data_IF_486918065992
#
_entry.id   IF_486918065992
#
_cell.length_a   1.000
_cell.length_b   1.000
_cell.length_c   1.000
_cell.angle_alpha   90.00
_cell.angle_beta   90.00
_cell.angle_gamma   90.00
#
_symmetry.space_group_name_H-M   'P 1'
#
loop_
_entity.id
_entity.type
_entity.pdbx_description
1 polymer ?
#
# COMPACT_ATOMS: atom_id res chain seq x y z
N UNK A 1 -10.74 4.32 53.07
CA UNK A 1 -10.63 6.06 52.47
C UNK A 1 -10.69 6.70 51.57
N UNK A 2 -11.47 7.21 50.40
CA UNK A 2 -11.91 8.26 50.26
C UNK A 2 -10.85 8.82 49.89
N UNK A 3 -10.33 9.58 48.47
CA UNK A 3 -11.25 10.69 47.69
C UNK A 3 -10.46 10.28 46.45
N UNK A 4 -11.01 10.83 45.35
CA UNK A 4 -11.95 11.83 44.78
C UNK A 4 -11.74 12.10 43.23
N UNK A 5 -13.10 11.89 42.32
CA UNK A 5 -12.74 12.29 40.86
C UNK A 5 -12.41 13.84 40.50
N UNK A 6 -11.43 13.89 39.27
CA UNK A 6 -11.58 15.32 39.52
C UNK A 6 -12.13 15.27 37.82
N UNK A 7 -13.05 15.82 36.87
CA UNK A 7 -12.97 15.91 35.99
C UNK A 7 -13.07 16.96 35.27
N UNK A 8 -12.25 17.90 34.07
CA UNK A 8 -13.06 18.77 33.64
C UNK A 8 -12.37 18.80 32.13
N UNK A 9 -13.26 19.34 30.93
CA UNK A 9 -12.45 20.17 29.65
C UNK A 9 -12.06 21.35 29.92
N UNK A 10 -11.40 21.80 28.72
CA UNK A 10 -11.85 22.37 27.46
C UNK A 10 -11.40 22.25 26.00
N UNK A 11 -11.51 21.94 24.96
CA UNK A 11 -12.92 22.63 24.24
C UNK A 11 -12.67 24.30 24.09
N UNK A 12 -11.71 25.03 24.01
CA UNK A 12 -12.03 26.60 23.12
C UNK A 12 -10.73 26.79 22.55
N UNK A 13 -10.22 26.42 21.37
CA UNK A 13 -9.17 27.37 20.24
C UNK A 13 -9.84 27.01 19.40
N UNK A 14 -10.87 27.29 18.86
CA UNK A 14 -11.34 28.16 17.75
C UNK A 14 -11.07 28.91 17.32
N UNK A 15 -10.91 28.92 15.78
CA UNK A 15 -10.60 30.30 15.02
C UNK A 15 -9.81 30.98 15.52
N UNK A 16 -8.63 31.51 14.69
CA UNK A 16 -8.13 32.92 14.10
C UNK A 16 -6.65 32.54 13.46
N UNK A 17 -6.66 32.83 11.45
CA UNK A 17 -6.00 33.10 10.76
C UNK A 17 -7.16 32.74 9.78
N UNK A 18 -7.75 34.21 9.55
CA UNK A 18 -8.53 34.54 8.14
C UNK A 18 -7.44 35.36 7.32
N UNK A 19 -7.32 34.98 6.12
CA UNK A 19 -7.86 35.75 5.00
C UNK A 19 -6.00 36.33 4.52
N UNK A 20 -5.07 36.22 3.80
CA UNK A 20 -4.59 37.22 2.68
C UNK A 20 -4.60 36.49 1.40
N UNK A 21 -5.89 37.25 1.10
CA UNK A 21 -5.67 37.91 -0.60
C UNK A 21 -4.52 38.63 -0.71
N UNK A 22 -3.42 38.21 -1.93
CA UNK A 22 -2.85 39.40 -2.63
C UNK A 22 -3.29 38.83 -3.85
N UNK A 23 -4.51 39.35 -4.95
CA UNK A 23 -3.60 39.45 -6.10
C UNK A 23 -2.81 40.25 -7.00
N UNK A 24 -2.42 40.67 -7.81
CA UNK A 24 -1.49 41.42 -8.75
C UNK A 24 -0.16 40.66 -8.58
N UNK A 25 0.89 40.44 -10.10
CA UNK A 25 0.30 41.48 -11.43
C UNK A 25 1.00 40.98 -12.86
N UNK A 26 0.82 41.44 -13.66
CA UNK A 26 0.82 40.81 -15.46
C UNK A 26 2.23 41.69 -15.29
N UNK A 27 3.01 40.57 -15.92
CA UNK A 27 3.89 41.13 -17.10
C UNK A 27 4.25 39.93 -17.85
N UNK A 28 4.01 39.45 -18.83
CA UNK A 28 4.07 40.69 -20.33
C UNK A 28 5.82 40.37 -20.74
N UNK A 29 5.86 39.10 -21.24
CA UNK A 29 6.56 39.02 -22.25
C UNK A 29 6.54 38.20 -23.05
N UNK A 30 6.76 38.64 -24.70
CA UNK A 30 6.07 37.59 -25.58
C UNK A 30 7.49 36.97 -26.16
N UNK A 31 6.61 35.90 -26.50
CA UNK A 31 7.51 34.96 -27.18
C UNK A 31 6.27 34.54 -28.86
N UNK A 32 7.70 35.43 -29.54
CA UNK A 32 7.45 35.46 -31.36
C UNK A 32 6.61 34.36 -31.68
N UNK A 33 5.58 34.28 -32.72
CA UNK A 33 5.05 33.13 -33.42
C UNK A 33 6.57 32.99 -34.37
N UNK A 34 7.14 32.32 -34.24
CA UNK A 34 7.24 31.40 -35.59
C UNK A 34 6.91 29.63 -36.15
N UNK A 35 5.09 30.43 -36.78
CA UNK A 35 4.73 29.56 -37.80
C UNK A 35 5.81 28.20 -38.28
N UNK A 36 6.13 27.10 -38.00
CA UNK A 36 6.22 25.96 -38.88
C UNK A 36 4.95 25.10 -38.39
N UNK A 37 4.14 25.14 -39.41
CA UNK A 37 3.34 23.88 -39.74
C UNK A 37 4.16 22.98 -40.04
N UNK A 38 4.29 21.85 -39.17
CA UNK A 38 4.91 20.36 -39.87
C UNK A 38 4.15 19.45 -39.10
N UNK A 39 3.36 19.21 -39.93
CA UNK A 39 2.16 18.25 -39.13
C UNK A 39 2.90 16.55 -39.51
N UNK A 40 3.82 16.68 -38.11
CA UNK A 40 4.16 15.02 -37.76
C UNK A 40 2.65 14.37 -36.93
N UNK A 41 1.83 14.08 -37.34
CA UNK A 41 1.26 12.86 -36.17
C UNK A 41 2.69 12.53 -35.16
N UNK A 42 2.51 13.50 -34.02
CA UNK A 42 2.87 12.81 -32.61
C UNK A 42 1.99 12.48 -32.18
N UNK A 43 2.61 11.35 -32.52
CA UNK A 43 1.91 9.79 -31.36
C UNK A 43 2.63 9.72 -30.29
N UNK A 44 1.32 10.26 -29.45
CA UNK A 44 1.86 10.70 -28.09
C UNK A 44 2.68 9.42 -27.62
N UNK A 45 4.42 9.24 -27.83
CA UNK A 45 4.65 8.15 -26.98
C UNK A 45 4.93 8.73 -26.27
N UNK A 46 4.76 7.96 -25.01
CA UNK A 46 5.44 8.43 -23.54
C UNK A 46 7.48 8.57 -23.44
N UNK A 47 7.87 10.05 -23.13
CA UNK A 47 9.19 10.15 -23.33
C UNK A 47 10.06 8.64 -23.02
N UNK A 48 9.56 7.64 -22.13
CA UNK A 48 10.16 6.61 -21.69
C UNK A 48 9.46 5.35 -22.34
N UNK A 49 8.86 5.43 -24.00
CA UNK A 49 8.71 3.98 -24.09
C UNK A 49 9.95 3.17 -24.59
N UNK A 50 9.50 2.19 -23.70
CA UNK A 50 10.76 1.04 -23.66
C UNK A 50 9.98 0.57 -24.66
N UNK A 51 10.55 -0.04 -26.06
CA UNK A 51 10.32 -0.75 -27.44
C UNK A 51 9.72 -2.31 -26.61
N UNK A 52 8.93 -3.22 -27.10
CA UNK A 52 8.88 -4.67 -26.83
C UNK A 52 9.88 -5.49 -27.35
N UNK A 53 11.22 -5.21 -28.00
CA UNK A 53 12.05 -5.43 -28.58
C UNK A 53 12.78 -5.52 -27.78
N UNK A 54 13.37 -5.07 -26.79
CA UNK A 54 14.21 -4.81 -25.85
C UNK A 54 13.77 -6.14 -24.72
N UNK A 55 12.74 -6.67 -25.02
CA UNK A 55 12.04 -7.51 -23.69
C UNK A 55 12.42 -9.04 -24.88
N UNK A 56 12.29 -9.03 -25.87
CA UNK A 56 12.52 -10.02 -26.60
C UNK A 56 13.20 -11.43 -26.13
N UNK A 57 14.44 -11.02 -25.72
CA UNK A 57 15.31 -12.04 -25.46
C UNK A 57 15.08 -12.27 -23.62
N UNK A 58 14.64 -11.62 -22.58
CA UNK A 58 13.94 -11.10 -21.16
C UNK A 58 13.59 -12.39 -21.23
N UNK A 59 14.53 -13.41 -20.20
CA UNK A 59 14.02 -14.55 -19.43
C UNK A 59 12.50 -14.32 -18.31
N UNK A 60 11.72 -14.46 -18.05
CA UNK A 60 10.76 -14.46 -16.65
C UNK A 60 11.89 -14.59 -15.33
N UNK A 61 11.95 -13.51 -14.39
CA UNK A 61 12.58 -13.85 -13.37
C UNK A 61 12.49 -15.28 -12.71
N UNK A 62 13.44 -15.94 -12.07
CA UNK A 62 13.07 -16.92 -11.38
C UNK A 62 12.62 -16.39 -10.49
N UNK A 63 11.61 -17.21 -9.56
CA UNK A 63 10.76 -16.79 -8.93
C UNK A 63 11.67 -17.17 -7.35
N UNK A 64 11.47 -16.00 -6.68
CA UNK A 64 11.89 -15.93 -5.11
C UNK A 64 11.43 -17.59 -4.20
N UNK A 65 12.46 -18.04 -3.45
CA UNK A 65 11.99 -19.37 -2.81
C UNK A 65 11.12 -18.26 -1.72
N UNK A 66 10.35 -18.95 -1.21
CA UNK A 66 9.12 -18.96 0.15
C UNK A 66 9.91 -18.10 1.00
N UNK A 67 11.52 -18.95 1.61
CA UNK A 67 11.99 -18.07 2.51
C UNK A 67 12.40 -16.60 2.95
N UNK A 68 12.39 -16.04 1.32
CA UNK A 68 12.46 -14.43 0.86
C UNK A 68 11.56 -13.99 0.83
N UNK A 69 10.06 -14.28 0.58
CA UNK A 69 9.13 -13.94 0.50
C UNK A 69 8.72 -13.66 2.23
N UNK A 70 7.93 -12.64 2.64
CA UNK A 70 6.96 -12.28 3.44
C UNK A 70 5.62 -12.03 3.33
N UNK A 71 4.48 -12.42 4.12
CA UNK A 71 3.46 -12.68 4.22
C UNK A 71 2.51 -12.54 4.91
N UNK A 72 1.57 -11.44 4.83
CA UNK A 72 0.55 -10.84 6.24
C UNK A 72 -0.59 -11.61 5.16
N UNK A 73 -1.29 -12.07 6.49
CA UNK A 73 -3.31 -12.21 6.55
C UNK A 73 -3.67 -11.23 7.36
N UNK A 74 -4.26 -10.41 6.39
CA UNK A 74 -5.36 -9.28 7.11
C UNK A 74 -6.85 -9.70 6.84
N UNK A 75 -7.63 -9.00 7.87
CA UNK A 75 -8.95 -9.30 7.57
C UNK A 75 -9.40 -8.09 6.49
N UNK A 76 -10.20 -8.57 5.92
CA UNK A 76 -10.90 -7.32 4.83
C UNK A 76 -11.60 -6.27 5.44
N UNK A 77 -11.99 -6.53 6.45
CA UNK A 77 -12.14 -5.34 8.10
C UNK A 77 -11.27 -4.33 8.23
N UNK A 78 -10.08 -4.38 8.26
CA UNK A 78 -9.09 -3.80 8.52
C UNK A 78 -8.34 -3.19 7.41
N UNK A 79 -8.53 -4.02 6.13
CA UNK A 79 -8.12 -2.90 5.07
C UNK A 79 -9.40 -2.16 4.49
N UNK A 80 -10.30 -2.78 5.03
CA UNK A 80 -11.78 -1.65 4.69
C UNK A 80 -11.44 -0.19 5.06
N UNK A 81 -11.06 -0.43 6.66
CA UNK A 81 -10.95 0.88 7.81
C UNK A 81 -9.94 1.52 7.18
N UNK A 82 -8.88 0.95 6.79
CA UNK A 82 -7.65 1.62 6.03
C UNK A 82 -7.54 2.59 4.78
N UNK A 83 -7.26 3.70 4.80
CA UNK A 83 -7.68 4.48 3.04
C UNK A 83 -6.97 3.91 2.27
N UNK A 84 -8.17 3.32 1.86
CA UNK A 84 -8.33 2.62 0.05
C UNK A 84 -8.60 3.20 -0.70
N UNK A 85 -7.80 4.03 -1.95
CA UNK A 85 -8.31 4.38 -3.05
C UNK A 85 -8.51 3.14 -4.02
N UNK A 86 -9.72 3.19 -3.73
CA UNK A 86 -10.34 1.87 -4.75
C UNK A 86 -10.47 2.36 -6.40
N UNK A 87 -10.04 3.48 -6.55
CA UNK A 87 -10.27 3.88 -7.99
C UNK A 87 -8.81 4.10 -8.20
N UNK A 88 -7.89 4.48 -7.58
CA UNK A 88 -6.62 4.19 -8.34
C UNK A 88 -5.70 2.42 -7.67
N UNK A 89 -6.64 1.49 -7.27
CA UNK A 89 -6.24 0.43 -6.94
C UNK A 89 -4.99 -0.04 -6.11
N UNK A 90 -4.90 0.82 -4.78
CA UNK A 90 -4.26 1.20 -4.39
C UNK A 90 -4.72 1.09 -2.77
N UNK A 91 -4.11 0.00 -1.48
CA UNK A 91 -4.19 -0.14 -0.36
C UNK A 91 -2.74 0.49 0.85
N UNK A 92 -3.48 1.09 1.69
CA UNK A 92 -2.82 1.23 2.85
C UNK A 92 -2.82 0.02 4.23
N UNK A 93 -2.30 -1.10 3.72
CA UNK A 93 -2.44 -1.61 4.78
C UNK A 93 -1.33 -1.41 6.17
N UNK A 94 -1.62 -1.75 7.50
CA UNK A 94 -0.94 -2.02 8.82
C UNK A 94 0.49 -2.34 8.04
N UNK A 95 1.66 -1.68 8.62
CA UNK A 95 2.90 -1.91 8.62
C UNK A 95 3.30 -3.26 9.88
N UNK A 96 3.19 -4.64 9.71
CA UNK A 96 3.38 -5.26 10.83
C UNK A 96 4.49 -5.67 11.45
N UNK A 97 4.82 -5.07 12.45
CA UNK A 97 6.35 -5.41 13.08
C UNK A 97 5.94 -6.80 13.40
N UNK A 98 6.17 -7.72 13.13
CA UNK A 98 6.11 -9.54 13.88
C UNK A 98 6.57 -9.49 15.01
N UNK A 99 7.67 -8.49 15.48
CA UNK A 99 7.97 -9.30 17.08
C UNK A 99 7.26 -7.82 17.79
N UNK A 100 6.82 -6.82 17.66
CA UNK A 100 6.38 -5.68 18.16
C UNK A 100 4.74 -5.41 18.59
N UNK A 101 4.20 -5.77 17.12
CA UNK A 101 2.96 -5.62 16.93
C UNK A 101 2.02 -6.40 17.38
N UNK A 102 1.40 -6.52 18.23
CA UNK A 102 0.51 -7.46 19.17
C UNK A 102 -0.63 -7.65 18.65
N UNK A 103 -0.66 -6.44 17.38
CA UNK A 103 -1.81 -7.26 16.36
C UNK A 103 -1.91 -8.37 15.83
N UNK A 104 -0.43 -8.77 15.03
CA UNK A 104 0.10 -9.98 14.49
C UNK A 104 0.57 -10.67 15.04
N UNK A 105 0.37 -12.25 15.00
CA UNK A 105 1.14 -13.47 15.41
C UNK A 105 1.85 -14.47 14.13
N UNK A 106 2.46 -15.21 14.40
CA UNK A 106 2.86 -15.96 13.70
C UNK A 106 1.97 -17.14 13.60
N UNK A 107 2.25 -17.39 11.83
CA UNK A 107 0.75 -18.11 11.42
C UNK A 107 1.45 -19.59 11.58
N UNK A 108 0.96 -20.26 12.33
CA UNK A 108 1.16 -21.88 12.28
C UNK A 108 2.61 -22.21 12.76
N UNK A 109 3.44 -23.13 11.79
CA UNK A 109 4.64 -23.10 11.63
C UNK A 109 5.71 -22.59 10.50
N UNK A 110 5.17 -21.39 10.09
CA UNK A 110 5.56 -20.70 9.16
C UNK A 110 5.95 -19.29 9.81
N UNK A 111 7.31 -19.47 9.19
CA UNK A 111 8.45 -18.22 9.56
C UNK A 111 8.25 -16.95 9.00
N UNK A 112 7.68 -16.79 7.92
CA UNK A 112 7.77 -15.45 7.19
C UNK A 112 6.22 -15.61 6.99
N UNK A 113 5.39 -16.26 7.44
CA UNK A 113 3.70 -16.03 7.87
C UNK A 113 3.30 -15.48 8.71
N UNK A 114 2.36 -14.01 8.84
CA UNK A 114 1.98 -13.53 9.54
C UNK A 114 0.82 -13.19 9.80
N UNK A 115 -0.61 -13.12 10.63
CA UNK A 115 -1.51 -13.33 10.84
C UNK A 115 -1.96 -12.25 11.60
N UNK A 116 -3.26 -11.56 11.18
CA UNK A 116 -3.86 -10.47 12.43
C UNK A 116 -4.48 -11.43 13.13
N UNK A 117 -4.61 -10.90 14.33
CA UNK A 117 -5.41 -11.29 15.75
C UNK A 117 -6.91 -11.24 15.15
N UNK A 118 -7.35 -12.43 16.25
CA UNK A 118 -9.12 -12.39 15.96
C UNK A 118 -9.77 -12.42 14.64
N UNK A 119 -8.50 -13.03 13.55
CA UNK A 119 -9.48 -13.50 12.51
C UNK A 119 -10.17 -14.78 12.84
N UNK A 120 -11.63 -15.10 12.61
CA UNK A 120 -12.52 -15.82 12.65
C UNK A 120 -12.34 -16.93 11.44
N UNK A 121 -12.21 -18.24 11.29
CA UNK A 121 -12.37 -19.19 10.52
C UNK A 121 -13.56 -18.62 9.15
N UNK A 122 -14.05 -18.34 9.11
CA UNK A 122 -15.29 -17.55 7.96
C UNK A 122 -15.29 -16.60 7.79
N UNK A 123 -14.01 -16.15 8.24
CA UNK A 123 -14.11 -13.99 7.59
C UNK A 123 -13.35 -14.01 6.28
N UNK A 124 -13.31 -13.42 5.63
CA UNK A 124 -12.78 -12.90 4.42
C UNK A 124 -11.83 -12.47 4.72
N UNK A 125 -10.37 -12.52 4.38
CA UNK A 125 -9.29 -12.07 4.72
C UNK A 125 -8.10 -11.96 3.04
N UNK A 126 -7.11 -11.10 3.32
CA UNK A 126 -6.49 -10.65 2.52
C UNK A 126 -5.43 -10.90 2.97
N UNK A 127 -4.57 -12.01 1.49
CA UNK A 127 -3.34 -12.64 1.72
C UNK A 127 -2.10 -11.45 0.88
N UNK A 128 -1.93 -10.46 2.02
CA UNK A 128 -0.65 -9.77 1.03
C UNK A 128 0.89 -10.32 1.06
N UNK A 129 1.24 -10.22 0.16
CA UNK A 129 2.95 -10.97 -0.25
C UNK A 129 3.89 -10.08 -1.09
N UNK A 130 4.95 -10.28 -0.67
CA UNK A 130 6.30 -9.32 -0.96
C UNK A 130 7.56 -9.83 -0.51
N UNK A 131 8.40 -10.03 -1.62
CA UNK A 131 9.72 -10.38 -1.22
C UNK A 131 10.12 -9.30 0.28
N UNK A 132 10.88 -10.18 1.55
CA UNK A 132 11.29 -9.27 2.20
C UNK A 132 12.06 -8.21 2.51
N UNK A 133 12.86 -7.87 1.18
CA UNK A 133 14.05 -7.24 1.06
C UNK A 133 13.36 -6.09 0.66
N UNK A 134 12.27 -6.10 -0.07
CA UNK A 134 11.24 -4.98 -0.61
C UNK A 134 10.07 -4.81 0.71
N UNK A 135 9.86 -5.83 1.44
CA UNK A 135 9.12 -4.88 2.60
C UNK A 135 10.15 -4.46 3.97
N UNK A 136 11.14 -4.80 4.28
CA UNK A 136 12.29 -3.49 4.55
C UNK A 136 12.74 -2.60 3.99
N UNK A 137 12.08 -2.47 3.08
CA UNK A 137 12.80 -0.60 2.30
C UNK A 137 11.07 -0.22 2.27
N UNK A 138 9.97 -0.98 2.31
CA UNK A 138 8.51 -0.39 2.53
C UNK A 138 8.31 -0.05 4.25
N UNK A 139 8.81 -0.80 4.82
CA UNK A 139 8.44 -0.34 6.25
C UNK A 139 9.87 0.83 7.17
N UNK A 140 11.06 0.74 6.32
CA UNK A 140 11.45 1.83 6.50
C UNK A 140 11.10 3.75 6.02
N UNK A 141 10.21 3.56 5.09
CA UNK A 141 9.56 4.84 4.53
C UNK A 141 8.34 4.62 4.77
N UNK A 142 7.67 3.96 5.53
CA UNK A 142 6.44 3.95 6.12
C UNK A 142 5.53 4.94 6.99
N UNK A 143 4.82 5.65 6.72
CA UNK A 143 4.13 6.71 7.68
C UNK A 143 3.22 6.33 8.04
N UNK A 144 2.65 6.92 9.49
CA UNK A 144 1.26 6.38 10.49
C UNK A 144 1.46 4.70 10.61
N UNK A 145 2.94 4.36 9.95
CA UNK A 145 2.71 2.85 10.87
C UNK A 145 1.77 2.12 9.03
N UNK A 146 1.68 2.59 7.80
CA UNK A 146 1.33 1.46 7.27
C UNK A 146 2.08 2.05 5.89
N UNK A 147 1.86 1.18 4.68
CA UNK A 147 2.62 1.27 3.64
C UNK A 147 1.83 1.22 2.39
N UNK A 148 1.93 2.36 1.13
CA UNK A 148 1.15 2.64 -0.08
C UNK A 148 1.17 1.12 -0.57
N UNK A 149 0.63 0.42 -1.13
CA UNK A 149 0.91 -0.94 -1.98
C UNK A 149 -0.45 -0.78 -3.27
N UNK A 150 0.54 -1.15 -4.62
CA UNK A 150 -0.68 -1.12 -5.60
C UNK A 150 -1.24 -2.92 -4.90
N UNK A 151 -2.86 -2.62 -5.11
CA UNK A 151 -3.04 -4.08 -4.97
C UNK A 151 -3.03 -5.19 -5.45
N UNK A 152 -2.84 -5.22 -6.90
CA UNK A 152 -3.43 -6.03 -7.96
C UNK A 152 -1.52 -6.94 -7.84
N UNK A 153 -0.83 -6.44 -7.55
CA UNK A 153 0.66 -6.58 -7.21
C UNK A 153 0.92 -7.63 -6.06
N UNK A 154 0.36 -6.93 -4.91
CA UNK A 154 0.94 -7.52 -3.81
C UNK A 154 -0.73 -8.33 -2.88
N UNK A 155 -1.70 -8.19 -3.32
CA UNK A 155 -2.64 -8.51 -2.47
C UNK A 155 -3.23 -9.87 -3.14
N UNK A 156 -4.06 -10.90 -2.79
CA UNK A 156 -5.11 -12.18 -3.00
C UNK A 156 -5.88 -11.64 -1.88
N UNK A 157 -7.44 -11.77 -2.00
CA UNK A 157 -8.48 -11.76 -1.56
C UNK A 157 -9.29 -13.39 -1.76
N UNK A 158 -9.56 -13.75 -0.45
CA UNK A 158 -10.02 -15.14 -0.50
C UNK A 158 -11.19 -15.32 0.46
N UNK A 159 -12.63 -15.50 0.54
CA UNK A 159 -13.28 -15.43 0.66
C UNK A 159 -13.58 -15.59 2.26
N UNK A 160 -12.87 -16.98 2.71
CA UNK A 160 -12.30 -17.22 4.19
C UNK A 160 -10.99 -17.63 4.64
N UNK A 161 -10.60 -18.01 5.51
CA UNK A 161 -8.80 -17.91 6.21
C UNK A 161 -9.04 -19.84 5.68
N UNK A 162 -10.08 -20.87 5.52
CA UNK A 162 -9.96 -21.83 5.14
C UNK A 162 -9.75 -22.27 3.94
N UNK A 163 -9.69 -21.16 3.05
CA UNK A 163 -9.69 -21.31 1.92
C UNK A 163 -8.07 -20.95 1.70
N UNK A 164 -7.50 -19.74 1.92
CA UNK A 164 -6.47 -19.34 1.95
C UNK A 164 -5.52 -21.01 3.26
N UNK A 165 -6.16 -21.05 3.69
CA UNK A 165 -5.59 -22.38 4.65
C UNK A 165 -4.93 -23.38 3.68
N UNK A 166 -6.16 -23.91 2.40
CA UNK A 166 -6.45 -25.09 1.62
C UNK A 166 -5.11 -24.61 0.64
N UNK A 167 -4.88 -22.94 0.44
CA UNK A 167 -3.95 -22.52 -0.39
C UNK A 167 -2.58 -22.00 -0.14
N UNK A 168 -2.32 -22.63 1.04
CA UNK A 168 -1.03 -22.33 1.87
C UNK A 168 -0.15 -23.79 2.05
N UNK A 169 -1.46 -25.07 1.86
CA UNK A 169 -0.85 -26.34 2.34
C UNK A 169 -0.60 -27.08 0.99
N UNK A 170 -1.19 -26.16 -0.31
CA UNK A 170 -0.54 -26.68 -1.84
C UNK A 170 0.90 -26.26 -1.86
N UNK A 171 1.62 -24.77 -1.57
CA UNK A 171 2.44 -24.02 -2.13
C UNK A 171 3.79 -24.56 -0.70
N UNK A 172 3.74 -25.12 -0.20
CA UNK A 172 4.96 -25.84 0.50
C UNK A 172 5.16 -27.11 0.40
N UNK A 173 4.76 -27.57 -0.58
CA UNK A 173 4.84 -29.11 -1.10
C UNK A 173 5.99 -29.39 -2.14
N UNK A 174 6.32 -28.05 -2.66
CA UNK A 174 7.39 -27.68 -3.96
C UNK A 174 8.57 -27.12 -3.01
#
# INVERSE_FOLDING_TARGET
MKALKLIVFPLAMLIAVTMIVTMLGAAGEGFDEHDHDEMNKSTDVPDHFIPPEYFKDARPATPLPESEMISFILSEKTLNTSAQDKRKGIIEPPVPSPDQDPRFMKYKEHRNIFIETNIDHDDAVVLVRMPESMYERFRAGAQNNTITLPASHFCKFHDNLTDLDTHIACNVRD
#
